data_IF_336426924755
#
_entry.id   IF_336426924755
#
_cell.length_a   1.000
_cell.length_b   1.000
_cell.length_c   1.000
_cell.angle_alpha   90.00
_cell.angle_beta   90.00
_cell.angle_gamma   90.00
#
_symmetry.space_group_name_H-M   'P 1'
#
loop_
_entity.id
_entity.type
_entity.pdbx_description
1 polymer ?
#
# COMPACT_ATOMS: atom_id res chain seq x y z
N UNK A 1 -26.36 -12.29 3.17
CA UNK A 1 -25.05 -13.08 2.50
C UNK A 1 -24.02 -13.03 3.33
N UNK A 2 -23.11 -14.42 3.90
CA UNK A 2 -21.90 -13.82 4.90
C UNK A 2 -20.63 -12.98 4.60
N UNK A 3 -20.35 -12.13 4.68
CA UNK A 3 -19.08 -11.43 4.67
C UNK A 3 -17.68 -12.19 4.09
N UNK A 4 -17.64 -12.99 4.68
CA UNK A 4 -16.74 -14.24 4.28
C UNK A 4 -16.66 -14.65 2.90
N UNK A 5 -18.03 -14.97 1.83
CA UNK A 5 -18.31 -14.67 0.50
C UNK A 5 -17.47 -13.69 -0.16
N UNK A 6 -17.94 -12.55 0.23
CA UNK A 6 -17.58 -11.60 -0.80
C UNK A 6 -15.91 -11.26 -1.01
N UNK A 7 -15.58 -11.45 0.92
CA UNK A 7 -14.15 -10.96 0.35
C UNK A 7 -13.55 -12.22 -0.05
N UNK A 8 -13.83 -13.59 -0.03
CA UNK A 8 -13.18 -14.35 -1.12
C UNK A 8 -13.11 -14.10 -2.33
N UNK A 9 -14.31 -13.41 -2.78
CA UNK A 9 -14.31 -12.75 -4.49
C UNK A 9 -13.51 -11.68 -4.73
N UNK A 10 -13.54 -10.85 -3.72
CA UNK A 10 -12.55 -9.63 -3.43
C UNK A 10 -11.29 -10.06 -3.69
N UNK A 11 -10.99 -10.66 -3.04
CA UNK A 11 -9.31 -11.39 -3.11
C UNK A 11 -8.89 -12.17 -4.71
N UNK A 12 -9.98 -12.71 -5.37
CA UNK A 12 -9.71 -12.81 -6.87
C UNK A 12 -9.58 -11.95 -7.31
N UNK A 13 -10.18 -10.91 -7.51
CA UNK A 13 -10.81 -9.65 -7.88
C UNK A 13 -9.24 -8.44 -7.95
N UNK A 14 -9.01 -8.62 -6.50
CA UNK A 14 -7.38 -8.06 -6.54
C UNK A 14 -6.39 -9.22 -7.66
N UNK A 15 -6.17 -10.33 -7.75
CA UNK A 15 -5.24 -11.18 -8.27
C UNK A 15 -5.75 -10.55 -10.43
N UNK A 16 -7.25 -10.34 -10.60
CA UNK A 16 -7.39 -9.92 -11.74
C UNK A 16 -6.92 -8.85 -12.13
N UNK A 17 -7.08 -7.78 -11.59
CA UNK A 17 -6.75 -6.04 -11.33
C UNK A 17 -5.04 -5.87 -11.76
N UNK A 18 -4.67 -6.95 -10.62
CA UNK A 18 -3.23 -6.78 -10.64
C UNK A 18 -2.51 -6.91 -11.82
N UNK A 19 -2.99 -8.44 -12.82
CA UNK A 19 -2.47 -8.37 -14.03
C UNK A 19 -3.20 -8.11 -15.06
N UNK A 20 -3.95 -7.32 -15.02
CA UNK A 20 -4.90 -6.88 -16.16
C UNK A 20 -4.80 -5.39 -16.75
N UNK A 21 -4.55 -4.62 -15.27
CA UNK A 21 -5.37 -3.30 -14.88
C UNK A 21 -6.87 -3.52 -15.02
N UNK A 22 -7.06 -2.10 -15.03
CA UNK A 22 -8.64 -1.60 -14.86
C UNK A 22 -9.00 -1.95 -15.97
N UNK A 23 -8.72 -1.30 -16.92
CA UNK A 23 -9.04 -1.39 -18.37
C UNK A 23 -9.00 -2.77 -19.03
N UNK A 24 -7.89 -3.64 -18.83
CA UNK A 24 -7.87 -5.00 -19.52
C UNK A 24 -8.58 -5.67 -18.77
N UNK A 25 -8.97 -6.01 -17.75
CA UNK A 25 -10.01 -6.83 -17.09
C UNK A 25 -11.64 -6.90 -17.40
N UNK A 26 -11.70 -7.89 -18.39
CA UNK A 26 -12.96 -8.08 -18.67
C UNK A 26 -13.95 -8.75 -17.90
N UNK A 27 -14.90 -8.28 -18.16
CA UNK A 27 -16.01 -9.27 -16.91
C UNK A 27 -15.76 -10.47 -17.40
N UNK A 28 -15.48 -10.85 -18.46
CA UNK A 28 -15.36 -12.98 -19.14
C UNK A 28 -14.19 -13.18 -17.59
N UNK A 29 -13.27 -12.35 -18.11
CA UNK A 29 -12.15 -12.61 -17.35
C UNK A 29 -12.38 -13.02 -15.69
N UNK A 30 -13.04 -11.96 -15.38
CA UNK A 30 -13.66 -11.90 -14.33
C UNK A 30 -14.69 -12.90 -13.57
N UNK A 31 -15.46 -13.39 -14.64
CA UNK A 31 -16.32 -14.49 -14.55
C UNK A 31 -15.64 -15.88 -14.23
N UNK A 32 -14.41 -15.81 -15.14
CA UNK A 32 -13.62 -16.93 -15.32
C UNK A 32 -12.89 -16.87 -13.78
N UNK A 33 -12.74 -16.44 -13.67
CA UNK A 33 -11.47 -16.39 -12.05
C UNK A 33 -12.38 -16.76 -11.07
N UNK A 34 -13.24 -16.12 -11.15
CA UNK A 34 -14.03 -15.83 -9.91
C UNK A 34 -15.17 -17.16 -9.58
N UNK A 35 -15.46 -18.00 -10.78
CA UNK A 35 -16.08 -19.06 -11.22
C UNK A 35 -17.78 -18.43 -11.09
N UNK A 36 -18.03 -17.35 -11.02
CA UNK A 36 -19.01 -16.82 -11.03
C UNK A 36 -19.84 -16.25 -12.19
N UNK A 37 -20.97 -16.29 -12.83
CA UNK A 37 -22.06 -16.65 -13.96
C UNK A 37 -22.12 -14.80 -13.81
N UNK A 38 -21.85 -14.22 -15.09
CA UNK A 38 -22.07 -12.80 -15.66
C UNK A 38 -23.54 -12.28 -14.73
N UNK A 39 -24.39 -12.77 -14.47
CA UNK A 39 -25.76 -12.64 -13.54
C UNK A 39 -25.42 -12.73 -12.33
N UNK A 40 -24.91 -13.87 -11.82
CA UNK A 40 -24.25 -13.61 -10.40
C UNK A 40 -23.26 -12.23 -9.99
N UNK A 41 -22.63 -12.43 -10.81
CA UNK A 41 -21.37 -11.13 -10.61
C UNK A 41 -21.89 -9.81 -10.80
N UNK A 42 -23.10 -9.43 -11.53
CA UNK A 42 -24.05 -8.52 -11.65
C UNK A 42 -24.52 -8.54 -10.22
N UNK A 43 -25.27 -9.48 -9.42
CA UNK A 43 -25.70 -9.37 -8.68
C UNK A 43 -25.20 -8.84 -7.20
N UNK A 44 -23.57 -9.27 -6.89
CA UNK A 44 -22.86 -9.19 -5.87
C UNK A 44 -22.37 -8.15 -6.25
N UNK A 45 -21.59 -6.86 -7.32
CA UNK A 45 -21.69 -6.02 -7.93
C UNK A 45 -22.60 -5.18 -8.91
N UNK A 46 -23.64 -4.46 -8.48
CA UNK A 46 -24.31 -3.90 -9.04
C UNK A 46 -23.96 -2.84 -10.53
N UNK A 47 -23.00 -2.25 -9.72
CA UNK A 47 -22.44 -1.25 -10.53
C UNK A 47 -21.13 -1.66 -11.31
N UNK A 48 -21.09 -3.22 -11.76
CA UNK A 48 -20.03 -3.86 -12.81
C UNK A 48 -18.83 -3.73 -12.45
N UNK A 49 -17.80 -3.45 -13.02
CA UNK A 49 -16.05 -3.63 -12.85
C UNK A 49 -15.98 -2.33 -12.18
N UNK A 50 -16.71 -1.43 -12.14
CA UNK A 50 -16.10 0.02 -11.18
C UNK A 50 -16.35 -0.18 -9.99
N UNK A 51 -17.29 -0.99 -9.38
CA UNK A 51 -17.94 -1.42 -8.21
C UNK A 51 -17.41 -2.80 -7.89
N UNK A 52 -16.56 -3.13 -8.30
CA UNK A 52 -15.62 -3.99 -8.21
C UNK A 52 -14.10 -3.78 -7.77
N UNK A 53 -13.60 -2.45 -8.57
CA UNK A 53 -12.50 -2.28 -8.55
C UNK A 53 -12.51 -0.93 -7.02
N UNK A 54 -13.68 -0.66 -6.87
CA UNK A 54 -13.88 0.46 -5.87
C UNK A 54 -13.82 -0.23 -4.53
N UNK A 55 -14.33 -2.16 -4.77
CA UNK A 55 -14.64 -3.14 -3.59
C UNK A 55 -12.96 -3.15 -3.61
N UNK A 56 -11.93 -3.73 -4.39
CA UNK A 56 -11.41 -4.29 -4.29
C UNK A 56 -10.11 -2.87 -3.50
N UNK A 57 -10.12 -1.26 -3.81
CA UNK A 57 -9.45 -0.49 -3.02
C UNK A 57 -9.76 -0.73 -1.83
N UNK A 58 -11.33 -0.60 -1.65
CA UNK A 58 -11.45 -0.57 0.07
C UNK A 58 -11.12 -1.98 1.22
N UNK A 59 -11.37 -2.91 -0.12
CA UNK A 59 -10.37 -4.14 0.90
C UNK A 59 -9.06 -4.13 1.07
N UNK A 60 -8.05 -3.54 -0.15
CA UNK A 60 -6.64 -2.86 0.59
C UNK A 60 -6.77 -1.70 0.80
N UNK A 61 -7.14 -1.06 1.22
CA UNK A 61 -7.25 0.57 2.17
C UNK A 61 -7.21 -0.07 3.70
N UNK A 62 -8.47 -0.64 3.59
CA UNK A 62 -8.34 -1.44 5.05
C UNK A 62 -7.27 -2.24 5.36
N UNK A 63 -6.70 -3.12 4.84
CA UNK A 63 -5.66 -3.99 4.76
C UNK A 63 -4.31 -3.25 5.16
N UNK A 64 -4.01 -2.41 4.08
CA UNK A 64 -3.14 -1.36 4.31
C UNK A 64 -3.40 -0.46 5.90
N UNK A 65 -4.48 0.09 6.14
CA UNK A 65 -4.39 0.63 7.61
C UNK A 65 -4.54 -0.47 8.24
N UNK A 66 -4.28 -1.75 8.35
CA UNK A 66 -4.99 -2.19 10.12
C UNK A 66 -3.15 -3.46 9.92
N UNK A 67 -2.69 -2.87 9.01
CA UNK A 67 -1.04 -3.69 9.20
C UNK A 67 0.12 -2.93 8.65
N UNK A 68 -0.06 -1.67 8.14
CA UNK A 68 0.79 -0.88 7.95
C UNK A 68 0.91 0.55 9.07
N UNK A 69 -0.51 1.21 9.08
CA UNK A 69 -0.76 2.48 10.13
C UNK A 69 -1.14 2.03 11.35
N UNK A 70 -1.52 1.48 11.54
CA UNK A 70 -1.73 0.78 13.23
C UNK A 70 -0.13 -0.08 13.79
N UNK A 71 0.46 -0.40 12.67
CA UNK A 71 1.91 -0.37 13.35
C UNK A 71 2.98 0.54 13.66
N UNK A 72 2.59 1.70 12.91
CA UNK A 72 3.10 3.06 13.51
C UNK A 72 2.49 3.17 14.67
N UNK A 73 1.82 3.32 14.85
CA UNK A 73 0.74 3.55 16.41
C UNK A 73 1.12 2.73 17.49
N UNK A 74 1.38 1.65 17.30
CA UNK A 74 2.00 0.77 17.90
C UNK A 74 2.97 1.24 19.09
N UNK A 75 3.37 0.08 20.00
CA UNK A 75 4.36 0.26 21.29
C UNK A 75 5.70 -0.37 20.36
N UNK A 76 6.69 -0.32 20.98
CA UNK A 76 8.19 0.34 20.56
C UNK A 76 8.60 1.51 20.34
N UNK A 77 10.01 1.37 20.13
CA UNK A 77 10.93 2.31 19.33
C UNK A 77 10.65 3.08 17.94
N UNK A 78 10.80 4.07 17.47
CA UNK A 78 10.71 4.49 16.07
C UNK A 78 10.90 3.72 15.56
N UNK A 79 12.16 3.30 15.11
CA UNK A 79 13.09 2.39 14.42
C UNK A 79 12.51 0.60 14.39
N UNK A 80 11.89 0.55 15.12
CA UNK A 80 11.22 -0.57 15.39
C UNK A 80 9.62 -1.10 14.90
N UNK A 81 8.67 0.56 15.11
CA UNK A 81 7.36 0.68 14.32
C UNK A 81 7.83 0.51 12.78
N UNK A 82 8.44 1.26 12.29
CA UNK A 82 8.66 1.34 11.04
C UNK A 82 9.46 0.52 10.69
N UNK A 83 10.18 -0.55 11.50
CA UNK A 83 10.73 -2.03 10.60
C UNK A 83 9.28 -2.65 10.79
N UNK A 84 8.36 -3.08 11.55
CA UNK A 84 6.69 -4.12 11.77
C UNK A 84 6.15 -3.49 10.38
N UNK A 85 5.85 -1.89 9.74
CA UNK A 85 5.18 -1.14 9.00
C UNK A 85 6.13 -1.87 7.38
N UNK A 86 7.50 -1.76 7.98
CA UNK A 86 7.92 -2.49 7.00
C UNK A 86 7.67 -4.04 6.05
N UNK A 87 7.96 -4.91 7.38
CA UNK A 87 7.35 -6.01 7.31
C UNK A 87 5.98 -6.68 6.84
N UNK A 88 5.03 -5.35 6.95
CA UNK A 88 3.67 -5.93 6.48
C UNK A 88 3.93 -5.45 5.03
N UNK A 89 4.54 -4.16 4.89
CA UNK A 89 4.37 -4.27 3.10
C UNK A 89 5.53 -4.85 2.34
N UNK A 90 6.26 -5.93 3.41
CA UNK A 90 6.86 -7.37 2.42
C UNK A 90 5.46 -8.38 2.42
N UNK A 91 4.83 -8.53 3.69
CA UNK A 91 3.84 -9.13 3.30
C UNK A 91 2.93 -8.80 1.96
N UNK A 92 2.33 -8.31 1.80
CA UNK A 92 1.24 -7.60 1.26
C UNK A 92 1.85 -7.64 -0.40
N UNK A 93 3.08 -7.26 -0.77
CA UNK A 93 3.41 -7.26 -1.89
C UNK A 93 4.38 -8.36 -1.96
N UNK A 94 4.38 -9.57 -1.77
CA UNK A 94 4.54 -10.63 -1.25
C UNK A 94 6.18 -10.72 -2.04
N UNK A 95 7.03 -9.70 -0.78
CA UNK A 95 8.73 -9.87 -1.02
C UNK A 95 9.05 -8.97 -2.01
N UNK A 96 8.03 -7.92 -2.85
CA UNK A 96 8.30 -7.11 -4.26
C UNK A 96 8.27 -8.17 -5.51
N UNK A 97 7.81 -9.15 -5.34
CA UNK A 97 6.75 -9.71 -6.19
C UNK A 97 5.59 -9.27 -6.88
N UNK A 98 4.81 -8.93 -6.22
CA UNK A 98 3.26 -8.22 -6.20
C UNK A 98 3.37 -7.21 -6.66
N UNK A 99 2.88 -6.36 -7.73
CA UNK A 99 2.71 -4.76 -8.04
C UNK A 99 1.89 -4.32 -7.56
N UNK A 100 1.96 -2.97 -6.89
CA UNK A 100 1.56 -1.98 -6.35
C UNK A 100 -0.38 -1.91 -7.14
N UNK A 101 -1.07 -1.82 -6.68
CA UNK A 101 -2.75 -2.36 -7.64
C UNK A 101 -2.76 -0.39 -7.48
N UNK A 102 -2.46 0.46 -6.33
CA UNK A 102 -2.84 1.96 -6.44
C UNK A 102 -1.87 2.38 -7.50
N UNK A 103 -1.19 2.23 -7.81
CA UNK A 103 -0.11 2.74 -9.14
C UNK A 103 -0.69 2.29 -10.44
N UNK A 104 -1.13 0.99 -10.30
CA UNK A 104 -1.77 0.42 -11.87
C UNK A 104 -2.83 1.54 -12.04
N UNK A 105 -3.57 1.83 -10.87
CA UNK A 105 -4.65 1.81 -11.11
C UNK A 105 -4.70 4.14 -11.53
N UNK A 106 -3.40 4.27 -10.73
CA UNK A 106 -3.18 5.50 -11.18
C UNK A 106 -2.97 6.09 -12.73
N UNK A 107 -1.80 5.00 -12.98
CA UNK A 107 -1.12 5.33 -14.50
C UNK A 107 -2.56 4.41 -15.75
N UNK A 108 -3.43 3.86 -15.41
CA UNK A 108 -4.52 3.60 -15.90
C UNK A 108 -5.28 4.98 -16.65
N UNK A 109 -6.21 4.89 -17.60
CA UNK A 109 -7.29 5.53 -18.11
C UNK A 109 -8.43 5.62 -16.95
N UNK A 110 -9.02 5.22 -16.26
CA UNK A 110 -9.46 5.31 -15.43
C UNK A 110 -9.04 5.91 -13.98
N UNK A 111 -7.75 6.45 -13.78
CA UNK A 111 -7.32 7.34 -12.97
C UNK A 111 -8.71 8.32 -12.04
N UNK A 112 -9.30 9.13 -12.53
CA UNK A 112 -10.12 10.30 -12.49
C UNK A 112 -11.27 9.39 -11.67
N UNK A 113 -11.71 8.20 -11.57
CA UNK A 113 -12.67 7.09 -10.98
C UNK A 113 -12.44 7.19 -9.48
N UNK A 114 -10.56 6.93 -9.10
CA UNK A 114 -11.08 6.02 -8.34
C UNK A 114 -9.43 7.04 -7.11
N UNK A 115 -9.36 8.22 -8.15
CA UNK A 115 -8.49 8.96 -7.30
C UNK A 115 -8.27 9.31 -5.97
N UNK A 116 -9.76 9.42 -5.58
CA UNK A 116 -9.64 10.04 -4.21
C UNK A 116 -9.37 8.67 -3.36
N UNK A 117 -9.86 7.85 -3.41
CA UNK A 117 -9.38 6.62 -2.85
C UNK A 117 -8.27 6.41 -2.39
N UNK A 118 -8.00 6.66 -3.62
CA UNK A 118 -5.66 6.50 -3.54
C UNK A 118 -5.18 7.84 -2.67
N UNK A 119 -6.10 8.77 -2.84
CA UNK A 119 -5.48 9.92 -2.00
C UNK A 119 -5.55 10.03 -1.17
N UNK A 120 -6.78 9.73 -0.46
CA UNK A 120 -6.80 9.23 0.90
C UNK A 120 -5.96 8.52 1.58
N UNK A 121 -5.66 6.71 1.19
CA UNK A 121 -4.65 6.31 0.88
C UNK A 121 -3.44 7.05 1.62
N UNK A 122 -2.69 7.64 0.52
CA UNK A 122 -1.44 7.83 0.55
C UNK A 122 -1.07 9.26 1.32
N UNK A 123 -2.43 9.64 1.50
CA UNK A 123 -2.73 10.60 2.28
C UNK A 123 -2.11 10.36 3.91
N UNK A 124 -3.08 10.24 4.44
CA UNK A 124 -3.06 8.73 5.53
C UNK A 124 -1.76 8.48 6.25
N UNK A 125 -1.33 7.61 5.15
CA UNK A 125 -0.15 6.83 5.29
C UNK A 125 0.78 8.49 5.32
N UNK A 126 1.24 8.94 4.95
CA UNK A 126 2.11 9.92 4.81
C UNK A 126 2.07 10.86 6.23
N UNK A 127 0.18 11.13 6.80
CA UNK A 127 0.44 12.03 8.35
C UNK A 127 0.54 10.98 9.16
N UNK A 128 0.52 9.95 8.85
CA UNK A 128 0.60 8.73 10.45
C UNK A 128 2.35 8.90 10.64
N UNK A 129 2.93 8.53 9.56
CA UNK A 129 4.56 8.40 9.36
C UNK A 129 5.04 9.97 10.21
N UNK A 130 4.61 10.58 9.70
CA UNK A 130 4.80 12.83 9.83
C UNK A 130 5.07 12.54 11.35
N UNK A 131 3.32 12.26 11.88
CA UNK A 131 3.00 12.39 13.33
C UNK A 131 3.97 11.55 14.24
N UNK A 132 4.34 10.14 13.56
CA UNK A 132 4.75 9.27 14.46
C UNK A 132 6.65 9.69 14.43
N UNK A 133 7.15 10.54 13.93
CA UNK A 133 8.43 11.04 13.21
C UNK A 133 8.53 12.67 14.05
N UNK A 134 7.50 13.71 14.34
CA UNK A 134 7.33 14.14 14.97
C UNK A 134 6.79 14.22 16.44
N UNK A 135 6.39 13.12 17.09
CA UNK A 135 6.19 12.72 18.47
C UNK A 135 7.52 12.53 19.21
N UNK A 136 8.31 11.93 18.28
CA UNK A 136 9.72 11.22 19.05
C UNK A 136 10.80 12.76 18.67
N UNK A 137 10.52 13.35 18.39
CA UNK A 137 10.97 15.28 18.66
C UNK A 137 11.48 15.58 16.86
N UNK A 138 11.31 15.49 15.90
CA UNK A 138 11.41 15.62 14.77
C UNK A 138 10.77 16.89 14.64
N UNK A 139 11.58 17.92 13.85
CA UNK A 139 10.72 19.18 13.27
C UNK A 139 9.84 18.99 12.06
N UNK A 140 8.60 19.51 11.78
CA UNK A 140 7.40 18.96 11.09
C UNK A 140 7.84 18.89 9.65
N UNK A 141 8.55 20.07 9.34
CA UNK A 141 9.03 20.06 7.49
C UNK A 141 10.23 18.84 7.63
N UNK A 142 10.89 18.54 8.78
CA UNK A 142 12.37 17.20 8.20
C UNK A 142 11.18 16.02 7.99
N UNK A 143 10.23 15.99 9.28
CA UNK A 143 9.33 14.68 9.32
C UNK A 143 8.44 14.49 8.21
N UNK A 144 8.06 15.31 7.75
CA UNK A 144 7.18 15.41 6.62
C UNK A 144 8.46 15.03 4.74
N UNK A 145 9.82 15.52 4.64
CA UNK A 145 10.02 15.20 4.04
C UNK A 145 10.74 13.74 4.30
N UNK A 146 11.27 13.51 5.36
CA UNK A 146 10.97 11.99 5.61
C UNK A 146 10.39 10.90 5.47
N UNK A 147 9.04 11.39 5.60
CA UNK A 147 8.11 10.48 5.42
C UNK A 147 7.39 10.33 3.77
N UNK A 148 7.58 11.64 2.81
CA UNK A 148 7.91 11.40 1.20
C UNK A 148 9.14 10.10 0.93
N UNK A 149 10.24 10.85 1.52
CA UNK A 149 11.19 9.67 0.89
C UNK A 149 11.02 8.25 1.50
N UNK A 150 10.61 7.82 2.38
CA UNK A 150 9.95 6.81 2.83
C UNK A 150 9.22 6.19 1.96
N UNK A 151 8.27 6.50 1.36
CA UNK A 151 7.04 6.55 0.58
C UNK A 151 7.24 6.06 -1.06
N UNK A 152 8.56 7.30 -1.17
CA UNK A 152 8.78 7.14 -2.63
C UNK A 152 9.56 5.97 -2.82
N UNK A 153 11.01 5.74 -1.52
CA UNK A 153 11.74 4.74 -1.85
C UNK A 153 10.43 3.05 -1.80
N UNK A 154 9.62 3.09 -0.83
CA UNK A 154 8.76 1.41 -0.97
C UNK A 154 8.30 1.40 -2.81
N UNK A 155 7.49 2.41 -3.11
CA UNK A 155 7.07 2.46 -4.51
C UNK A 155 7.83 2.16 -5.33
N UNK A 156 9.38 3.29 -5.59
CA UNK A 156 10.30 2.89 -6.48
C UNK A 156 11.22 1.96 -6.44
N UNK A 157 11.10 1.46 -5.38
CA UNK A 157 12.33 0.04 -5.08
C UNK A 157 10.65 -1.41 -5.93
N UNK A 158 9.76 -1.35 -5.22
CA UNK A 158 8.55 -1.81 -5.79
C UNK A 158 8.91 -2.04 -7.12
N UNK A 159 8.33 -1.07 -7.90
CA UNK A 159 8.41 -0.88 -9.72
C UNK A 159 9.99 -1.43 -10.44
N UNK A 160 10.83 -0.84 -9.66
CA UNK A 160 12.38 -1.39 -9.85
C UNK A 160 12.42 -3.04 -9.46
N UNK A 161 11.77 -3.49 -8.65
CA UNK A 161 11.95 -5.21 -8.54
C UNK A 161 11.11 -5.30 -9.89
N UNK A 162 9.97 -4.74 -10.07
CA UNK A 162 9.21 -5.83 -11.27
C UNK A 162 9.79 -5.41 -12.43
N UNK A 163 10.35 -3.97 -13.21
CA UNK A 163 10.97 -3.97 -14.29
C UNK A 163 12.14 -4.66 -14.63
N UNK A 164 12.92 -5.32 -13.23
CA UNK A 164 14.25 -6.08 -13.39
C UNK A 164 14.14 -7.40 -13.18
N UNK A 165 13.11 -7.90 -12.71
CA UNK A 165 12.31 -9.03 -12.40
C UNK A 165 13.34 -9.36 -11.40
N UNK A 166 13.95 -8.57 -10.33
CA UNK A 166 14.57 -8.42 -9.01
C UNK A 166 14.24 -8.33 -7.81
N UNK A 167 13.10 -8.98 -6.52
CA UNK A 167 12.80 -8.64 -5.84
C UNK A 167 13.32 -8.24 -4.79
N UNK A 168 14.90 -8.94 -4.78
CA UNK A 168 16.06 -8.57 -3.59
C UNK A 168 15.93 -7.14 -3.26
N UNK A 169 15.46 -6.08 -4.48
CA UNK A 169 15.89 -4.42 -4.81
C UNK A 169 14.78 -4.29 -3.48
N UNK A 170 13.43 -4.28 -3.61
CA UNK A 170 12.81 -4.18 -2.70
C UNK A 170 12.84 -4.53 -1.48
N UNK A 171 13.42 -5.58 -0.96
CA UNK A 171 13.60 -6.30 0.37
C UNK A 171 15.04 -5.48 0.50
N UNK A 172 15.68 -4.98 0.09
CA UNK A 172 16.65 -4.11 0.68
C UNK A 172 16.39 -3.16 1.05
N UNK A 173 15.46 -2.17 0.47
CA UNK A 173 14.76 -1.35 0.59
C UNK A 173 14.18 -1.29 2.01
N UNK A 174 12.83 -1.99 2.24
CA UNK A 174 12.06 -2.41 3.15
C UNK A 174 13.48 -2.36 4.54
N UNK A 175 14.28 -3.38 4.49
CA UNK A 175 15.13 -3.65 5.80
C UNK A 175 16.02 -2.04 6.39
N UNK A 176 16.18 -1.45 5.09
CA UNK A 176 16.92 0.14 5.37
C UNK A 176 16.01 0.79 6.37
N UNK A 177 15.10 0.66 5.67
CA UNK A 177 14.22 1.76 6.67
C UNK A 177 14.67 2.01 7.92
N UNK A 178 14.42 0.90 9.13
CA UNK A 178 14.89 1.76 10.57
C UNK A 178 15.58 2.34 10.77
N UNK A 179 17.39 1.92 9.89
CA UNK A 179 18.11 3.02 9.56
C UNK A 179 17.83 4.80 9.23
N UNK A 180 16.79 4.54 8.30
CA UNK A 180 16.74 5.72 7.49
C UNK A 180 16.32 6.86 9.08
N UNK A 181 14.93 6.42 9.91
CA UNK A 181 14.61 6.99 10.78
C UNK A 181 15.33 7.07 11.67
N UNK A 182 16.27 6.48 11.97
CA UNK A 182 17.72 6.95 13.19
C UNK A 182 18.35 8.06 12.99
N UNK A 183 19.03 7.89 11.89
CA UNK A 183 19.86 8.98 11.51
C UNK A 183 19.19 10.46 11.65
N UNK A 184 17.80 10.93 11.61
CA UNK A 184 16.88 12.01 11.79
C UNK A 184 17.19 12.70 13.51
N UNK A 185 18.01 11.88 14.40
CA UNK A 185 18.28 12.67 15.25
C UNK A 185 19.66 13.36 15.39
N UNK A 186 19.34 14.70 15.16
CA UNK A 186 20.88 15.55 15.18
C UNK A 186 21.41 15.11 16.32
N UNK A 187 22.47 14.65 16.34
CA UNK A 187 23.48 15.01 17.22
C UNK A 187 23.51 16.13 18.44
N UNK A 188 22.49 16.21 19.27
CA UNK A 188 22.87 17.05 20.36
C UNK A 188 24.11 17.19 20.93
N UNK A 189 24.13 18.77 20.59
CA UNK A 189 25.88 18.63 21.22
C UNK A 189 26.33 18.31 22.83
N UNK A 190 27.19 17.75 22.43
CA UNK A 190 28.09 17.31 23.48
C UNK A 190 28.99 18.45 23.46
N UNK A 191 29.04 19.30 23.54
CA UNK A 191 29.84 20.70 23.50
C UNK A 191 29.23 21.87 24.77
N UNK A 192 29.35 21.56 26.16
CA UNK A 192 29.70 22.34 27.46
C UNK A 192 30.34 21.56 28.20
N UNK A 193 31.65 21.15 28.82
CA UNK A 193 32.58 21.33 29.71
C UNK A 193 33.94 22.02 29.24
#
# INVERSE_FOLDING_TARGET
MSSKSRDKHISTLVKVFRNSGYDGASISQISKATGLGKASLYHHFPGGKEEMMKSVLDFLGKRLENHTIQTLRGEGTIPERFAKMGEAFMSIYEGGEEPCILAIVLLGNAQDKFQEQVHHFFRSWLDEMTKVLVEDGMDVTTAQAKSEEIAIGIQGSLILAQGLSNPAIFRRFIQSIPEKVNKGRGTKDEGQR
#
